data_IF_980747083487
#
_entry.id   IF_980747083487
#
_cell.length_a   1.000
_cell.length_b   1.000
_cell.length_c   1.000
_cell.angle_alpha   90.00
_cell.angle_beta   90.00
_cell.angle_gamma   90.00
#
_symmetry.space_group_name_H-M   'P 1'
#
loop_
_entity.id
_entity.type
_entity.pdbx_description
1 polymer ?
#
# COMPACT_ATOMS: atom_id res chain seq x y z
N UNK A 1 26.56 -19.47 -16.62
CA UNK A 1 26.95 -18.42 -17.42
C UNK A 1 26.74 -16.92 -16.94
N UNK A 2 25.84 -16.38 -16.48
CA UNK A 2 25.48 -14.87 -16.30
C UNK A 2 26.46 -14.89 -14.84
N UNK A 3 26.74 -15.83 -13.79
CA UNK A 3 26.92 -15.86 -12.56
C UNK A 3 28.35 -16.16 -12.94
N UNK A 4 29.28 -16.42 -13.59
CA UNK A 4 30.47 -16.88 -14.26
C UNK A 4 31.64 -15.86 -15.00
N UNK A 5 30.44 -15.68 -16.00
CA UNK A 5 31.63 -14.08 -17.07
C UNK A 5 31.20 -12.89 -16.15
N UNK A 6 32.26 -12.37 -16.85
CA UNK A 6 32.66 -11.12 -16.01
C UNK A 6 31.82 -9.84 -17.29
N UNK A 7 30.64 -9.48 -16.44
CA UNK A 7 30.10 -8.36 -17.39
C UNK A 7 29.10 -8.77 -18.05
N UNK A 8 28.58 -9.89 -18.39
CA UNK A 8 26.86 -10.60 -18.57
C UNK A 8 26.52 -10.19 -18.17
N UNK A 9 25.79 -10.11 -17.09
CA UNK A 9 25.04 -9.38 -16.19
C UNK A 9 24.63 -8.05 -16.57
N UNK A 10 25.57 -7.32 -16.66
CA UNK A 10 25.60 -6.16 -16.98
C UNK A 10 24.71 -5.81 -18.39
N UNK A 11 25.54 -6.84 -19.19
CA UNK A 11 24.46 -6.98 -20.75
C UNK A 11 23.35 -7.33 -20.51
N UNK A 12 22.98 -8.23 -19.92
CA UNK A 12 21.70 -8.74 -19.60
C UNK A 12 20.32 -7.63 -19.15
N UNK A 13 21.22 -7.19 -18.41
CA UNK A 13 20.44 -6.26 -17.62
C UNK A 13 20.16 -4.94 -18.39
N UNK A 14 21.51 -4.60 -19.22
CA UNK A 14 21.47 -3.41 -20.80
C UNK A 14 20.51 -3.62 -21.72
N UNK A 15 20.26 -4.84 -21.68
CA UNK A 15 19.29 -5.36 -22.69
C UNK A 15 18.07 -5.50 -22.69
N UNK A 16 17.74 -6.06 -21.54
CA UNK A 16 16.33 -5.87 -20.67
C UNK A 16 15.86 -4.33 -20.75
N UNK A 17 16.76 -3.16 -20.27
CA UNK A 17 16.53 -2.33 -20.05
C UNK A 17 16.09 -1.20 -21.85
N UNK A 18 17.28 -2.03 -22.91
CA UNK A 18 16.91 -0.84 -23.93
C UNK A 18 15.87 -1.57 -24.85
N UNK A 19 15.51 -2.80 -24.61
CA UNK A 19 14.53 -3.62 -25.27
C UNK A 19 13.49 -4.06 -24.27
N UNK A 20 13.24 -3.63 -23.58
CA UNK A 20 11.76 -4.01 -22.51
C UNK A 20 11.52 -2.75 -21.87
N UNK A 21 12.25 -2.69 -20.81
CA UNK A 21 11.78 -1.74 -19.86
C UNK A 21 11.44 -0.37 -20.15
N UNK A 22 12.31 0.07 -21.11
CA UNK A 22 12.40 1.32 -21.31
C UNK A 22 12.28 2.03 -22.66
N UNK A 23 11.26 1.19 -23.43
CA UNK A 23 10.67 1.16 -24.15
C UNK A 23 9.29 2.36 -24.30
N UNK A 24 9.04 3.46 -25.39
CA UNK A 24 7.56 3.78 -25.49
C UNK A 24 6.51 2.31 -25.43
N UNK A 25 6.57 1.96 -26.35
CA UNK A 25 5.48 0.92 -25.92
C UNK A 25 5.84 -0.52 -24.97
N UNK A 26 7.10 -0.62 -23.94
CA UNK A 26 7.23 -1.51 -23.22
C UNK A 26 5.72 -2.09 -22.19
N UNK A 27 5.70 -3.68 -22.27
CA UNK A 27 4.69 -4.48 -21.79
C UNK A 27 4.13 -3.85 -20.77
N UNK A 28 3.38 -3.76 -20.16
CA UNK A 28 2.38 -3.61 -18.89
C UNK A 28 3.40 -4.51 -17.78
N UNK A 29 2.99 -3.95 -16.91
CA UNK A 29 3.17 -4.89 -15.50
C UNK A 29 2.01 -5.82 -14.98
N UNK A 30 2.41 -6.69 -13.90
CA UNK A 30 1.07 -7.38 -13.30
C UNK A 30 -0.62 -7.24 -13.46
N UNK A 31 -0.45 -5.70 -12.87
CA UNK A 31 -1.29 -4.67 -12.42
C UNK A 31 -2.11 -4.04 -13.97
N UNK A 32 -1.47 -4.04 -14.74
CA UNK A 32 -1.70 -3.02 -15.96
C UNK A 32 -0.57 -1.74 -15.61
N UNK A 33 -0.68 -0.46 -16.25
CA UNK A 33 0.13 0.30 -16.43
C UNK A 33 0.92 0.93 -15.07
N UNK A 34 1.89 1.21 -15.77
CA UNK A 34 2.72 2.04 -14.37
C UNK A 34 1.79 3.41 -13.98
N UNK A 35 1.64 4.34 -12.52
CA UNK A 35 1.73 5.09 -12.27
C UNK A 35 2.21 6.46 -13.39
N UNK A 36 3.76 6.05 -13.52
CA UNK A 36 4.53 7.21 -14.05
C UNK A 36 4.17 7.20 -15.30
N UNK A 37 3.78 5.88 -16.05
CA UNK A 37 3.28 6.58 -17.39
C UNK A 37 1.98 7.36 -17.15
N UNK A 38 0.58 6.80 -16.69
CA UNK A 38 -0.32 7.49 -16.76
C UNK A 38 -0.41 8.79 -16.52
N UNK A 39 0.57 9.42 -15.42
CA UNK A 39 0.30 10.74 -14.94
C UNK A 39 1.26 11.36 -15.78
N UNK A 40 2.43 10.82 -16.38
CA UNK A 40 2.71 11.56 -17.35
C UNK A 40 1.97 11.50 -18.78
N UNK A 41 0.99 11.06 -19.31
CA UNK A 41 0.03 10.84 -20.10
C UNK A 41 -0.70 11.74 -20.16
N UNK A 42 -1.12 12.64 -18.58
CA UNK A 42 -2.13 13.38 -18.56
C UNK A 42 -1.79 14.77 -17.90
N UNK A 43 0.21 14.87 -18.06
CA UNK A 43 0.67 16.29 -17.62
C UNK A 43 0.72 17.11 -18.94
N UNK A 44 0.64 18.35 -18.19
CA UNK A 44 0.79 19.49 -19.71
C UNK A 44 -0.24 20.17 -19.63
N UNK A 45 -1.33 20.13 -18.90
CA UNK A 45 -2.65 20.75 -18.52
C UNK A 45 -2.05 21.89 -17.51
N UNK A 46 -2.10 23.40 -18.23
CA UNK A 46 -1.82 24.36 -17.54
C UNK A 46 -3.27 24.87 -16.81
N UNK A 47 -3.00 25.53 -15.68
CA UNK A 47 -4.81 25.67 -14.68
C UNK A 47 -4.74 27.26 -14.45
N UNK A 48 -5.91 27.80 -15.13
CA UNK A 48 -6.01 29.29 -14.68
C UNK A 48 -5.37 29.63 -13.36
N UNK A 49 -5.67 31.26 -13.05
CA UNK A 49 -5.31 31.32 -11.90
C UNK A 49 -6.04 31.70 -10.79
N UNK A 50 -7.46 31.53 -11.27
CA UNK A 50 -8.93 31.21 -10.33
C UNK A 50 -8.58 30.14 -9.69
N UNK A 51 -8.42 28.87 -11.06
CA UNK A 51 -8.52 27.81 -10.64
C UNK A 51 -7.76 26.91 -9.41
N UNK A 52 -6.42 27.91 -9.72
CA UNK A 52 -5.35 27.29 -8.41
C UNK A 52 -5.71 28.38 -7.21
N UNK A 53 -6.58 29.15 -6.91
CA UNK A 53 -7.09 30.19 -6.18
C UNK A 53 -7.65 29.19 -5.45
N UNK A 54 -8.97 28.42 -6.04
CA UNK A 54 -9.87 27.81 -5.42
C UNK A 54 -9.07 26.28 -5.23
N UNK A 55 -7.91 25.93 -6.00
CA UNK A 55 -7.18 24.66 -4.93
C UNK A 55 -6.64 24.75 -4.11
N UNK A 56 -6.08 26.18 -4.09
CA UNK A 56 -5.09 26.60 -2.45
C UNK A 56 -6.50 26.47 -1.42
N UNK A 57 -7.82 26.70 -1.75
CA UNK A 57 -9.14 27.21 -0.65
C UNK A 57 -9.33 25.45 -0.80
N UNK A 58 -9.52 24.61 -1.25
CA UNK A 58 -9.84 23.05 -1.52
C UNK A 58 -8.15 22.03 -0.30
N UNK A 59 -7.79 22.18 -0.52
CA UNK A 59 -6.47 21.83 0.10
C UNK A 59 -6.00 22.59 1.33
N UNK A 60 -6.34 23.37 1.76
CA UNK A 60 -7.05 23.77 3.04
C UNK A 60 -7.84 23.11 4.17
N UNK A 61 -8.77 22.65 2.93
CA UNK A 61 -10.01 22.29 3.64
C UNK A 61 -9.91 20.28 3.76
N UNK A 62 -8.95 19.81 2.92
CA UNK A 62 -8.71 18.78 3.23
C UNK A 62 -7.94 18.66 4.03
N UNK A 63 -6.31 19.44 4.36
CA UNK A 63 -5.63 19.21 5.84
C UNK A 63 -6.37 19.43 6.73
N UNK A 64 -7.70 20.09 7.10
CA UNK A 64 -7.96 20.34 8.24
C UNK A 64 -9.10 19.15 8.32
N UNK A 65 -8.99 18.30 7.78
CA UNK A 65 -9.48 16.89 7.74
C UNK A 65 -8.96 16.01 7.77
N UNK A 66 -7.17 16.48 7.66
CA UNK A 66 -6.02 14.95 7.70
C UNK A 66 -5.73 15.19 8.96
N UNK A 67 -5.11 13.78 9.46
CA UNK A 67 -5.03 13.21 10.80
C UNK A 67 -3.26 12.65 9.97
N UNK A 68 -2.46 12.75 11.10
CA UNK A 68 -1.33 12.31 10.57
C UNK A 68 -0.23 11.34 11.67
N UNK A 69 -0.02 10.38 11.45
CA UNK A 69 1.11 9.35 12.28
C UNK A 69 2.63 9.83 11.60
N UNK A 70 3.08 10.53 12.01
CA UNK A 70 4.73 10.37 11.71
C UNK A 70 5.47 9.61 12.90
N UNK A 71 6.90 8.63 12.38
CA UNK A 71 7.69 8.45 12.66
C UNK A 71 8.87 9.05 11.87
N UNK A 72 9.87 9.75 12.78
CA UNK A 72 10.85 10.67 11.94
C UNK A 72 12.22 9.55 11.96
N UNK A 73 12.60 8.16 12.47
CA UNK A 73 13.62 7.78 12.48
C UNK A 73 13.58 7.30 14.33
N UNK A 74 12.76 7.94 14.94
CA UNK A 74 13.74 8.20 16.36
C UNK A 74 12.19 8.57 17.21
N UNK A 75 11.38 9.36 17.09
CA UNK A 75 10.22 9.45 17.55
C UNK A 75 9.04 9.55 16.74
N UNK A 76 8.00 8.86 17.51
CA UNK A 76 6.44 8.89 17.27
C UNK A 76 5.65 9.75 17.30
N UNK A 77 5.01 10.53 16.53
CA UNK A 77 3.74 11.74 16.60
C UNK A 77 3.02 12.08 16.19
N UNK A 78 2.18 11.81 16.61
CA UNK A 78 0.39 11.92 16.26
C UNK A 78 0.07 13.47 16.19
N UNK A 79 -0.55 13.42 14.72
CA UNK A 79 -1.38 14.93 14.79
C UNK A 79 -2.72 14.73 13.85
N UNK A 80 -3.87 14.95 14.81
CA UNK A 80 -5.15 15.01 14.50
C UNK A 80 -5.29 15.68 13.45
N UNK A 81 -5.22 17.22 12.86
CA UNK A 81 -5.73 17.81 11.62
C UNK A 81 -4.05 18.44 11.47
N UNK A 82 -4.15 18.87 9.73
CA UNK A 82 -2.95 19.53 9.38
C UNK A 82 -2.95 20.63 9.31
N UNK A 83 -4.16 21.56 9.01
CA UNK A 83 -5.01 22.69 9.07
C UNK A 83 -5.76 22.92 10.21
N UNK A 84 -6.09 24.28 10.38
CA UNK A 84 -7.63 24.48 11.42
C UNK A 84 -8.68 24.49 10.40
N UNK A 85 -10.04 24.05 10.98
CA UNK A 85 -11.12 24.13 10.57
C UNK A 85 -11.27 25.28 9.45
N UNK A 86 -11.48 25.64 8.50
CA UNK A 86 -12.21 26.50 7.51
C UNK A 86 -13.33 27.04 8.52
N UNK A 87 -13.18 28.65 7.88
CA UNK A 87 -14.33 29.67 8.38
C UNK A 87 -15.58 29.11 7.20
N UNK A 88 -15.28 29.08 6.01
CA UNK A 88 -16.34 28.94 4.85
C UNK A 88 -15.90 27.76 3.91
N UNK A 89 -16.11 26.55 4.08
CA UNK A 89 -15.74 25.95 2.83
C UNK A 89 -16.26 26.10 1.49
N UNK A 90 -15.48 25.50 0.09
CA UNK A 90 -15.55 25.63 -0.66
C UNK A 90 -16.97 25.17 -1.93
N UNK A 91 -17.93 26.32 -2.13
CA UNK A 91 -19.56 25.13 -2.19
C UNK A 91 -19.86 25.30 -4.13
N UNK A 92 -20.46 24.62 -4.72
CA UNK A 92 -20.87 24.49 -5.65
C UNK A 92 -21.13 25.79 -6.73
N UNK A 93 -21.33 27.02 -6.00
CA UNK A 93 -21.25 27.86 -6.69
C UNK A 93 -19.96 27.93 -6.84
N UNK A 94 -18.98 28.30 -5.94
CA UNK A 94 -17.36 28.48 -6.70
C UNK A 94 -16.76 27.76 -7.48
N UNK A 95 -17.21 26.32 -7.46
CA UNK A 95 -16.88 25.31 -8.50
C UNK A 95 -17.17 25.97 -9.94
N UNK A 96 -18.27 26.03 -9.65
CA UNK A 96 -19.43 26.34 -11.09
C UNK A 96 -18.78 27.18 -11.66
N UNK A 97 -18.21 28.75 -10.98
CA UNK A 97 -17.75 29.52 -11.81
C UNK A 97 -16.29 29.41 -12.38
N UNK A 98 -15.68 27.96 -12.40
CA UNK A 98 -14.74 27.64 -13.11
C UNK A 98 -15.54 27.18 -14.76
N UNK A 99 -14.47 27.05 -15.75
CA UNK A 99 -15.15 26.50 -17.01
C UNK A 99 -15.26 24.73 -16.79
N UNK A 100 -15.52 23.91 -17.58
CA UNK A 100 -15.96 22.87 -17.13
C UNK A 100 -14.97 22.26 -17.30
N UNK A 101 -13.69 22.58 -18.13
CA UNK A 101 -11.93 21.03 -18.01
C UNK A 101 -11.46 21.88 -17.02
N UNK A 102 -11.87 22.91 -15.73
CA UNK A 102 -10.87 23.37 -14.93
C UNK A 102 -11.76 22.86 -13.53
N UNK A 103 -12.48 22.67 -13.42
CA UNK A 103 -13.78 22.41 -12.61
C UNK A 103 -12.94 20.85 -10.80
N UNK A 104 -12.66 21.42 -9.98
CA UNK A 104 -12.31 20.22 -9.41
C UNK A 104 -12.88 19.42 -9.18
N UNK A 105 -13.28 17.97 -8.75
CA UNK A 105 -14.05 17.15 -8.35
C UNK A 105 -14.37 16.86 -6.64
N UNK A 106 -13.84 17.97 -6.54
CA UNK A 106 -13.72 17.79 -4.79
C UNK A 106 -13.81 18.76 -4.07
N UNK A 107 -14.31 19.08 -3.06
CA UNK A 107 -14.00 20.21 -1.66
C UNK A 107 -13.92 19.01 -0.53
N UNK A 108 -14.15 19.97 0.98
CA UNK A 108 -13.96 20.06 2.18
C UNK A 108 -15.65 18.66 2.17
N UNK A 109 -16.16 19.30 1.29
CA UNK A 109 -17.89 18.82 1.71
C UNK A 109 -18.52 18.35 0.18
N UNK A 110 -17.65 18.55 -0.80
CA UNK A 110 -18.43 18.40 -2.16
C UNK A 110 -17.74 17.07 -2.09
N UNK A 111 -18.28 15.93 -2.66
CA UNK A 111 -18.26 14.36 -2.96
C UNK A 111 -18.05 14.14 -4.33
N UNK A 112 -17.18 13.69 -5.31
CA UNK A 112 -17.84 13.42 -6.52
C UNK A 112 -18.20 11.97 -6.19
N UNK A 113 -19.38 11.20 -6.65
CA UNK A 113 -20.39 10.20 -6.68
C UNK A 113 -20.09 9.21 -7.85
N UNK A 114 -20.65 7.52 -8.07
CA UNK A 114 -20.88 7.23 -9.56
C UNK A 114 -22.26 7.37 -9.24
N UNK A 115 -22.88 7.14 -8.41
CA UNK A 115 -23.44 6.70 -7.98
C UNK A 115 -24.69 7.46 -6.91
N UNK A 116 -25.36 8.03 -6.51
CA UNK A 116 -26.41 8.96 -5.74
C UNK A 116 -27.20 8.52 -5.42
N UNK A 117 -26.57 7.08 -3.88
CA UNK A 117 -27.00 6.01 -3.18
C UNK A 117 -26.57 6.13 -1.74
N UNK A 118 -26.85 5.57 -0.80
CA UNK A 118 -26.40 5.35 0.51
C UNK A 118 -26.16 3.64 0.49
N UNK A 119 -24.72 3.87 1.02
CA UNK A 119 -24.29 2.23 0.57
C UNK A 119 -24.45 1.47 1.96
N UNK A 120 -23.83 1.68 3.08
CA UNK A 120 -23.58 1.20 4.36
C UNK A 120 -25.01 0.70 4.64
N UNK A 121 -26.02 0.51 4.43
CA UNK A 121 -27.39 -0.78 4.72
C UNK A 121 -26.74 -1.51 4.22
N UNK A 122 -26.52 -1.65 2.71
CA UNK A 122 -25.89 -2.99 2.25
C UNK A 122 -25.09 -3.69 2.63
N UNK A 123 -24.09 -3.61 2.89
CA UNK A 123 -23.04 -3.31 3.62
C UNK A 123 -23.12 -4.06 5.02
N UNK A 124 -23.84 -3.75 6.17
CA UNK A 124 -24.10 -4.09 7.24
C UNK A 124 -25.28 -5.33 7.21
N UNK A 125 -25.91 -5.42 5.73
CA UNK A 125 -26.94 -6.58 5.84
C UNK A 125 -26.24 -7.73 5.02
N UNK A 126 -25.06 -7.83 4.54
CA UNK A 126 -24.17 -8.62 3.91
C UNK A 126 -23.34 -8.90 5.16
N UNK A 127 -22.60 -7.88 6.07
CA UNK A 127 -22.16 -8.59 7.28
C UNK A 127 -22.46 -9.36 7.93
N UNK A 128 -23.68 -8.69 8.43
CA UNK A 128 -24.59 -9.56 9.19
C UNK A 128 -25.18 -10.57 8.66
N UNK A 129 -25.42 -11.17 7.72
CA UNK A 129 -25.77 -12.34 6.93
C UNK A 129 -24.48 -13.65 7.18
N UNK A 130 -23.12 -12.59 6.62
CA UNK A 130 -21.88 -13.42 7.41
C UNK A 130 -21.78 -13.99 8.44
N UNK A 131 -22.42 -13.35 9.29
CA UNK A 131 -21.49 -13.91 10.89
C UNK A 131 -22.81 -14.36 11.21
N UNK A 132 -24.34 -14.78 10.71
CA UNK A 132 -25.11 -15.74 11.23
C UNK A 132 -24.66 -16.96 11.17
N UNK A 133 -24.73 -17.33 12.51
CA UNK A 133 -24.57 -19.05 12.71
C UNK A 133 -26.13 -19.35 12.09
N UNK A 134 -27.30 -18.97 11.99
CA UNK A 134 -28.22 -19.87 11.57
C UNK A 134 -28.01 -20.45 9.72
N UNK A 135 -27.49 -19.71 9.18
CA UNK A 135 -26.72 -19.85 7.54
C UNK A 135 -25.64 -20.67 7.75
N UNK A 136 -26.27 -21.34 6.17
CA UNK A 136 -24.87 -22.43 5.77
C UNK A 136 -23.51 -21.86 6.00
N UNK A 137 -22.35 -22.54 5.88
CA UNK A 137 -20.84 -21.89 5.77
C UNK A 137 -21.17 -21.45 4.35
N UNK A 138 -21.31 -21.91 3.27
CA UNK A 138 -21.56 -21.13 1.58
C UNK A 138 -22.21 -20.09 1.70
N UNK A 139 -23.34 -19.70 2.53
CA UNK A 139 -24.01 -18.49 2.23
C UNK A 139 -23.29 -17.63 3.05
N UNK A 140 -22.46 -17.78 4.03
CA UNK A 140 -21.93 -17.39 5.11
C UNK A 140 -20.69 -15.96 3.69
N UNK A 141 -20.31 -17.20 3.42
CA UNK A 141 -18.58 -17.28 2.96
C UNK A 141 -19.31 -15.93 1.68
N UNK A 142 -20.43 -16.43 0.76
CA UNK A 142 -20.86 -15.36 -0.15
C UNK A 142 -21.09 -14.09 0.00
N UNK A 143 -21.85 -14.29 1.45
CA UNK A 143 -22.08 -12.70 1.84
C UNK A 143 -21.14 -11.93 2.55
N UNK A 144 -19.68 -12.65 2.55
CA UNK A 144 -18.97 -12.19 3.21
C UNK A 144 -17.74 -11.31 2.03
N UNK A 145 -17.67 -12.20 0.64
CA UNK A 145 -17.64 -11.83 -0.11
C UNK A 145 -18.33 -10.75 -0.54
N UNK A 146 -19.73 -10.64 -0.80
CA UNK A 146 -20.27 -9.52 -1.29
C UNK A 146 -20.00 -8.20 -0.23
N UNK A 147 -19.88 -8.73 1.02
CA UNK A 147 -19.45 -7.27 1.61
C UNK A 147 -18.20 -6.77 1.67
N UNK A 148 -17.21 -7.68 1.30
CA UNK A 148 -15.92 -7.27 1.12
C UNK A 148 -15.58 -6.72 -0.04
N UNK A 149 -16.48 -6.97 -0.94
CA UNK A 149 -16.20 -6.35 -2.50
C UNK A 149 -16.98 -4.98 -2.31
N UNK A 150 -18.31 -4.94 -2.11
CA UNK A 150 -18.61 -3.87 -1.50
C UNK A 150 -18.19 -2.59 -1.10
N UNK A 151 -16.95 -3.10 0.18
CA UNK A 151 -16.52 -1.87 0.75
C UNK A 151 -15.11 -1.67 0.04
N UNK A 152 -14.88 -2.33 -0.92
CA UNK A 152 -13.63 -1.74 -1.87
C UNK A 152 -14.63 -0.93 -2.76
N UNK A 153 -15.35 -1.24 -3.37
CA UNK A 153 -15.73 -0.55 -4.97
C UNK A 153 -16.97 0.10 -4.94
N UNK A 154 -18.20 0.52 -3.95
CA UNK A 154 -19.31 1.06 -3.23
C UNK A 154 -18.68 2.39 -3.57
N UNK A 155 -19.65 3.29 -3.63
CA UNK A 155 -18.84 5.22 -3.38
C UNK A 155 -19.24 5.31 -1.67
N UNK A 156 -18.55 5.97 -1.27
CA UNK A 156 -18.03 6.12 0.29
C UNK A 156 -19.26 7.00 1.02
N UNK A 157 -19.86 6.93 1.96
CA UNK A 157 -20.37 7.59 2.68
C UNK A 157 -19.92 7.05 4.25
N UNK A 158 -19.96 8.04 5.46
CA UNK A 158 -19.38 8.17 6.54
C UNK A 158 -19.37 7.02 7.13
N UNK A 159 -19.98 6.16 7.38
CA UNK A 159 -20.29 4.86 8.12
C UNK A 159 -18.78 3.51 7.51
N UNK A 160 -19.20 3.85 5.79
CA UNK A 160 -18.07 2.84 5.02
C UNK A 160 -16.86 3.31 5.55
N UNK A 161 -16.45 4.59 5.39
CA UNK A 161 -15.20 5.56 6.07
C UNK A 161 -14.42 5.05 7.23
N UNK A 162 -15.42 4.78 8.53
CA UNK A 162 -15.25 4.29 9.22
C UNK A 162 -15.13 2.52 10.04
N UNK A 163 -15.68 1.97 8.42
CA UNK A 163 -15.55 0.74 8.59
C UNK A 163 -14.53 0.49 8.47
N UNK A 164 -13.39 1.54 7.19
CA UNK A 164 -12.25 1.07 6.95
C UNK A 164 -11.29 0.96 8.06
N UNK A 165 -11.46 1.96 8.88
CA UNK A 165 -10.70 2.10 10.38
C UNK A 165 -10.38 0.78 11.09
N UNK A 166 -11.15 -0.11 10.63
CA UNK A 166 -11.43 -1.11 11.77
C UNK A 166 -10.78 -2.58 10.89
N UNK A 167 -9.83 -2.20 9.92
CA UNK A 167 -9.24 -3.05 9.08
C UNK A 167 -7.53 -3.45 10.20
N UNK A 168 -7.32 -4.50 10.89
CA UNK A 168 -6.27 -4.40 11.59
C UNK A 168 -4.84 -4.35 10.64
N UNK A 169 -4.99 -4.58 9.68
CA UNK A 169 -3.86 -4.46 8.34
C UNK A 169 -3.44 -3.65 8.00
N UNK A 170 -3.98 -2.52 8.43
CA UNK A 170 -3.71 -1.13 8.06
C UNK A 170 -2.41 -0.61 9.17
N UNK A 171 -1.38 0.30 8.22
CA UNK A 171 0.02 0.43 8.78
C UNK A 171 -0.47 1.22 10.06
N UNK A 172 -1.18 2.57 10.08
CA UNK A 172 -1.63 3.16 11.62
C UNK A 172 -1.98 2.49 12.67
N UNK A 173 -2.36 1.22 12.61
CA UNK A 173 -2.46 0.06 13.65
C UNK A 173 -1.67 -0.20 14.37
N UNK A 174 -0.31 -1.28 13.05
CA UNK A 174 0.45 -1.99 14.06
C UNK A 174 1.59 -1.11 14.37
N UNK A 175 2.11 -0.19 13.37
CA UNK A 175 2.81 1.13 13.25
C UNK A 175 3.65 0.96 14.21
N UNK A 176 2.51 1.91 15.42
CA UNK A 176 3.00 2.54 16.47
C UNK A 176 3.43 1.65 17.65
N UNK A 177 2.70 0.23 17.19
CA UNK A 177 3.20 -0.82 18.50
C UNK A 177 4.31 -1.41 18.12
N UNK A 178 4.78 -1.21 17.17
CA UNK A 178 5.92 -1.64 16.08
C UNK A 178 7.00 -0.86 16.86
N UNK A 179 7.28 0.29 16.97
CA UNK A 179 7.71 1.67 16.62
C UNK A 179 7.86 1.53 18.53
N UNK A 180 7.13 1.56 19.30
CA UNK A 180 7.27 1.53 20.46
C UNK A 180 7.91 -0.03 21.14
N UNK A 181 7.64 -1.34 20.42
CA UNK A 181 8.56 -2.46 20.82
C UNK A 181 9.90 -2.46 20.90
N UNK A 182 10.06 -1.47 19.51
CA UNK A 182 11.43 -1.33 19.34
C UNK A 182 12.50 -0.18 20.22
N UNK A 183 11.59 0.60 20.87
CA UNK A 183 12.19 1.40 21.22
C UNK A 183 13.15 1.19 22.56
N UNK A 184 14.88 1.58 22.49
CA UNK A 184 15.68 1.16 22.84
C UNK A 184 16.64 0.55 22.46
N UNK A 185 16.13 -0.47 21.43
CA UNK A 185 16.48 -1.97 20.85
C UNK A 185 17.22 -1.18 19.67
N UNK A 186 18.48 -1.95 19.40
CA UNK A 186 19.46 -1.05 17.99
C UNK A 186 19.58 -2.16 16.93
N UNK A 187 18.84 -3.24 16.86
CA UNK A 187 19.13 -4.04 16.08
C UNK A 187 18.34 -4.00 14.67
N UNK A 188 17.21 -3.70 14.74
CA UNK A 188 16.07 -3.39 13.80
C UNK A 188 15.96 -2.04 13.48
N UNK A 189 15.72 -1.81 11.71
CA UNK A 189 15.81 -0.30 12.17
C UNK A 189 14.50 -0.66 11.28
N UNK A 190 13.64 1.16 11.50
CA UNK A 190 12.05 0.95 10.71
C UNK A 190 12.36 2.21 10.24
N UNK A 191 11.64 2.28 8.72
CA UNK A 191 12.22 3.34 8.10
C UNK A 191 11.20 4.94 8.04
N UNK A 192 11.40 5.51 8.28
CA UNK A 192 10.78 6.84 8.29
C UNK A 192 9.90 6.86 7.46
N UNK A 193 8.35 7.07 8.35
CA UNK A 193 7.49 6.75 7.94
C UNK A 193 6.43 7.85 8.33
N UNK A 194 5.72 8.59 6.68
CA UNK A 194 4.62 9.10 7.16
C UNK A 194 2.93 8.65 6.81
N UNK A 195 2.19 8.63 7.54
CA UNK A 195 0.40 8.03 7.29
C UNK A 195 -0.44 8.81 7.25
N UNK A 196 -1.36 9.29 6.60
CA UNK A 196 -1.73 10.49 6.36
C UNK A 196 -3.20 9.67 6.05
N UNK A 197 -3.97 9.74 6.93
CA UNK A 197 -5.49 9.41 7.02
C UNK A 197 -6.35 10.12 6.14
N UNK A 198 -6.58 10.11 4.73
CA UNK A 198 -6.94 10.67 3.21
C UNK A 198 -8.60 10.46 3.69
N UNK A 199 -8.84 12.29 4.00
CA UNK A 199 -10.14 13.09 3.40
C UNK A 199 -11.20 12.13 3.20
N UNK A 200 -12.16 12.08 3.53
CA UNK A 200 -13.37 11.25 2.99
C UNK A 200 -13.64 11.27 1.56
N UNK A 201 -13.61 12.65 0.93
CA UNK A 201 -13.84 12.92 -0.48
C UNK A 201 -12.64 12.81 -1.24
N UNK A 202 -11.38 12.88 -0.51
CA UNK A 202 -10.58 12.73 -1.48
C UNK A 202 -10.56 11.03 -2.09
N UNK A 203 -10.67 10.36 -0.83
CA UNK A 203 -10.53 9.14 -1.12
C UNK A 203 -11.54 8.02 -1.53
N UNK A 204 -12.80 8.94 -1.96
CA UNK A 204 -13.83 8.52 -2.95
C UNK A 204 -13.54 8.94 -4.54
N UNK A 205 -12.29 9.76 -4.81
CA UNK A 205 -11.62 9.49 -5.85
C UNK A 205 -11.24 8.42 -6.68
N UNK A 206 -10.78 7.71 -5.83
CA UNK A 206 -10.12 6.10 -5.71
C UNK A 206 -11.23 5.34 -6.03
N UNK A 207 -12.31 5.48 -6.43
CA UNK A 207 -13.67 4.70 -6.55
C UNK A 207 -14.93 5.07 -7.88
N UNK A 208 -13.91 6.02 -8.21
CA UNK A 208 -14.62 7.11 -9.70
C UNK A 208 -13.90 6.13 -11.02
N UNK A 209 -14.29 6.87 -12.05
CA UNK A 209 -12.86 6.01 -13.26
C UNK A 209 -11.65 7.08 -13.44
N UNK A 210 -10.79 6.54 -13.25
CA UNK A 210 -9.90 7.72 -13.10
C UNK A 210 -9.49 8.58 -13.85
N UNK A 211 -9.64 8.26 -15.35
CA UNK A 211 -8.75 8.81 -16.36
C UNK A 211 -10.64 9.53 -16.85
N UNK A 212 -11.72 9.78 -15.69
CA UNK A 212 -12.42 10.69 -15.70
C UNK A 212 -12.03 12.38 -14.37
N UNK A 213 -11.11 11.97 -13.97
CA UNK A 213 -10.50 13.04 -13.15
C UNK A 213 -9.82 14.27 -13.66
N UNK A 214 -10.01 15.57 -13.27
CA UNK A 214 -9.33 16.60 -14.60
C UNK A 214 -8.24 17.29 -13.67
N UNK A 215 -7.60 17.68 -14.45
CA UNK A 215 -6.45 18.41 -14.23
C UNK A 215 -6.31 19.13 -13.06
N UNK A 216 -7.50 20.18 -12.52
CA UNK A 216 -7.46 20.86 -11.05
C UNK A 216 -7.67 19.47 -9.96
N UNK A 217 -8.24 18.61 -10.25
CA UNK A 217 -8.31 18.11 -9.51
C UNK A 217 -7.12 16.84 -9.11
N UNK A 218 -6.36 16.56 -9.85
CA UNK A 218 -5.38 15.68 -9.72
C UNK A 218 -4.18 17.14 -8.99
N UNK A 219 -4.18 18.05 -9.21
CA UNK A 219 -3.54 19.27 -9.00
C UNK A 219 -3.45 19.36 -7.51
N UNK A 220 -4.80 19.34 -7.00
CA UNK A 220 -5.95 19.75 -5.40
C UNK A 220 -4.95 18.30 -4.59
N UNK A 221 -4.86 16.87 -5.48
CA UNK A 221 -4.86 15.51 -4.68
C UNK A 221 -2.54 16.43 -4.20
N UNK A 222 -1.98 16.79 -5.46
CA UNK A 222 -0.54 16.61 -5.36
C UNK A 222 -0.12 17.75 -4.20
N UNK A 223 -1.10 18.92 -4.24
CA UNK A 223 -0.68 19.62 -3.12
C UNK A 223 -1.23 19.23 -2.16
N UNK A 224 -1.82 18.33 -1.89
CA UNK A 224 -2.74 18.11 -0.18
C UNK A 224 -1.24 16.96 0.24
N UNK A 225 -1.16 16.08 -0.59
CA UNK A 225 0.48 15.65 -0.81
C UNK A 225 1.88 16.19 -0.15
N UNK A 226 1.96 17.29 -1.15
CA UNK A 226 3.14 17.94 -0.88
C UNK A 226 2.94 18.05 0.76
N UNK A 227 1.83 18.62 1.15
CA UNK A 227 2.18 19.54 2.46
C UNK A 227 1.87 18.18 3.31
N UNK A 228 0.56 17.06 3.37
CA UNK A 228 0.97 15.85 4.17
C UNK A 228 2.04 15.20 4.71
N UNK A 229 2.91 15.29 3.07
CA UNK A 229 3.89 14.31 3.82
C UNK A 229 4.97 14.98 3.49
N UNK A 230 5.14 16.23 3.66
CA UNK A 230 6.34 17.52 3.62
C UNK A 230 7.09 16.87 2.70
N UNK A 231 6.91 16.71 1.67
CA UNK A 231 7.24 16.10 0.24
C UNK A 231 8.77 16.98 0.08
N UNK A 232 9.72 16.79 -0.25
CA UNK A 232 11.44 17.41 -0.85
C UNK A 232 11.51 16.52 -1.85
N UNK A 233 11.60 17.98 -3.18
CA UNK A 233 12.02 17.17 -4.46
C UNK A 233 13.17 16.54 -4.78
N UNK A 234 14.15 16.77 -3.56
CA UNK A 234 15.47 16.07 -3.42
C UNK A 234 15.82 14.84 -3.18
N UNK A 235 14.28 14.11 -2.13
CA UNK A 235 14.52 12.79 -1.49
C UNK A 235 13.87 11.76 -2.35
N UNK A 236 14.21 10.16 -2.02
CA UNK A 236 13.62 9.61 -2.64
C UNK A 236 12.22 8.88 -1.32
N UNK A 237 11.71 8.43 -2.06
CA UNK A 237 10.45 7.64 -1.33
C UNK A 237 9.70 6.66 -1.74
N UNK A 238 9.42 5.69 -0.80
CA UNK A 238 8.77 4.41 -0.96
C UNK A 238 7.01 4.90 -0.94
N UNK A 239 6.19 4.53 -1.88
CA UNK A 239 4.99 4.70 -1.33
C UNK A 239 4.01 3.10 -1.23
N UNK A 240 3.08 3.44 -0.54
CA UNK A 240 2.01 2.19 -0.11
C UNK A 240 1.08 3.00 0.10
N UNK A 241 -0.23 2.21 -0.32
CA UNK A 241 -1.59 2.53 1.13
C UNK A 241 -1.26 2.13 2.21
N UNK A 242 -2.33 2.16 3.04
CA UNK A 242 -2.30 1.67 4.08
C UNK A 242 -1.91 -0.54 4.72
N UNK A 243 -2.65 -1.03 3.34
CA UNK A 243 -2.51 -2.34 3.55
C UNK A 243 -1.83 -2.84 2.54
N UNK A 244 -1.35 -1.84 1.14
CA UNK A 244 -0.99 -2.35 0.22
C UNK A 244 0.54 -1.75 -0.53
N UNK A 245 1.35 -2.36 -0.69
CA UNK A 245 2.41 -1.42 -1.85
C UNK A 245 2.52 -2.27 -2.78
N UNK A 246 2.07 -1.51 -4.16
CA UNK A 246 2.43 -2.29 -5.45
C UNK A 246 3.81 -2.75 -6.19
N UNK A 247 4.66 -3.36 -4.88
CA UNK A 247 5.74 -3.70 -5.14
C UNK A 247 6.35 -4.83 -6.51
N UNK A 248 4.95 -5.14 -6.99
CA UNK A 248 5.00 -6.15 -8.17
C UNK A 248 5.34 -5.42 -9.61
N UNK A 249 5.39 -3.81 -9.44
CA UNK A 249 5.89 -3.10 -9.94
C UNK A 249 6.47 -1.79 -9.51
N UNK A 250 7.67 -1.85 -9.20
CA UNK A 250 8.29 -1.51 -8.32
C UNK A 250 8.49 -0.03 -8.90
N UNK A 251 8.04 0.62 -10.26
CA UNK A 251 7.93 2.31 -11.17
C UNK A 251 6.65 2.77 -10.01
N UNK A 252 5.87 1.87 -9.25
CA UNK A 252 4.81 2.88 -8.77
C UNK A 252 5.08 2.70 -7.12
N UNK A 253 6.11 1.76 -6.78
CA UNK A 253 6.52 2.00 -5.18
C UNK A 253 7.52 2.69 -5.25
N UNK A 254 8.83 3.45 -5.69
CA UNK A 254 9.84 4.13 -5.67
C UNK A 254 9.61 5.19 -6.62
N UNK A 255 10.13 6.50 -5.72
CA UNK A 255 9.90 8.07 -6.85
C UNK A 255 11.13 8.29 -6.16
N UNK A 256 11.78 8.80 -7.09
CA UNK A 256 13.02 9.82 -6.86
C UNK A 256 12.95 11.21 -7.94
N UNK A 257 12.38 11.02 -8.85
CA UNK A 257 12.79 12.10 -9.48
C UNK A 257 12.18 13.41 -9.14
N UNK A 258 12.57 14.69 -9.03
CA UNK A 258 12.12 16.19 -8.36
C UNK A 258 10.76 16.11 -9.19
N UNK A 259 10.23 16.19 -10.24
CA UNK A 259 8.76 16.27 -11.13
C UNK A 259 7.88 15.39 -10.31
N UNK A 260 8.34 14.73 -10.12
CA UNK A 260 7.85 12.51 -10.16
C UNK A 260 7.52 13.38 -8.45
N UNK A 261 8.29 13.56 -8.05
CA UNK A 261 7.88 13.60 -6.28
C UNK A 261 6.72 15.01 -6.22
N UNK A 262 6.57 15.82 -7.02
CA UNK A 262 5.27 16.97 -6.79
C UNK A 262 4.27 16.00 -6.93
N UNK A 263 4.14 14.95 -7.52
CA UNK A 263 3.13 14.38 -8.14
C UNK A 263 2.89 12.63 -7.39
N UNK A 264 3.19 12.87 -6.29
CA UNK A 264 2.92 11.59 -5.40
C UNK A 264 1.49 11.35 -5.02
N UNK A 265 0.46 12.32 -4.95
CA UNK A 265 -0.46 12.65 -4.85
C UNK A 265 -1.14 11.94 -5.69
N UNK A 266 -1.24 12.19 -7.26
CA UNK A 266 -1.55 11.25 -8.35
C UNK A 266 -0.92 9.73 -8.24
N UNK A 267 -0.48 9.40 -8.04
CA UNK A 267 0.53 8.26 -7.58
C UNK A 267 0.13 7.17 -6.67
N UNK A 268 -0.11 7.68 -5.45
CA UNK A 268 -0.79 7.11 -3.96
C UNK A 268 -2.50 6.96 -4.82
N UNK A 269 -3.02 7.96 -5.51
CA UNK A 269 -4.69 8.20 -5.73
C UNK A 269 -4.82 6.92 -7.08
N UNK A 270 -4.07 7.06 -7.45
CA UNK A 270 -3.87 5.74 -8.81
C UNK A 270 -3.33 4.19 -8.40
N UNK A 271 -2.67 3.72 -7.24
CA UNK A 271 -2.21 3.03 -6.29
C UNK A 271 -3.81 2.36 -5.82
N UNK A 272 -4.28 3.83 -5.05
CA UNK A 272 -5.81 3.23 -4.92
C UNK A 272 -6.46 2.32 -5.81
N UNK A 273 -6.67 3.34 -6.83
CA UNK A 273 -7.85 3.07 -7.79
C UNK A 273 -7.33 1.50 -8.36
N UNK A 274 -6.35 1.27 -8.44
CA UNK A 274 -5.67 0.43 -9.53
C UNK A 274 -6.23 -1.20 -8.26
N UNK A 275 -5.94 -0.79 -7.07
CA UNK A 275 -5.91 -1.98 -6.14
C UNK A 275 -7.53 -1.97 -6.01
N UNK A 276 -8.43 -0.87 -5.87
CA UNK A 276 -9.86 -1.09 -5.12
C UNK A 276 -10.83 -2.02 -6.69
N UNK A 277 -10.31 -1.57 -7.70
CA UNK A 277 -10.94 -2.32 -8.99
C UNK A 277 -10.39 -3.87 -9.26
N UNK A 278 -9.14 -4.54 -8.55
CA UNK A 278 -9.49 -5.87 -8.36
C UNK A 278 -10.33 -6.75 -7.59
N UNK A 279 -11.24 -5.64 -6.49
CA UNK A 279 -12.46 -6.28 -6.07
C UNK A 279 -13.34 -6.38 -7.36
N UNK A 280 -13.53 -5.63 -8.47
CA UNK A 280 -14.67 -5.88 -9.49
C UNK A 280 -14.63 -7.28 -10.00
N UNK A 281 -16.18 -7.35 -10.49
CA UNK A 281 -16.52 -8.78 -10.88
C UNK A 281 -15.74 -8.89 -12.40
N UNK A 282 -15.45 -8.26 -12.97
CA UNK A 282 -14.46 -8.40 -14.28
C UNK A 282 -12.99 -8.71 -14.36
N UNK A 283 -12.38 -8.22 -13.11
CA UNK A 283 -11.68 -9.60 -12.72
C UNK A 283 -10.81 -10.09 -12.47
N UNK A 284 -10.02 -11.01 -13.18
CA UNK A 284 -9.56 -12.46 -13.22
C UNK A 284 -8.28 -12.39 -12.13
N UNK A 285 -8.25 -13.11 -10.77
CA UNK A 285 -9.43 -13.64 -10.29
C UNK A 285 -9.91 -11.39 -9.80
N UNK A 286 -11.19 -11.67 -9.29
CA UNK A 286 -11.75 -11.08 -8.23
C UNK A 286 -11.05 -10.87 -6.90
N UNK A 287 -10.60 -9.98 -6.90
CA UNK A 287 -9.46 -10.06 -5.50
C UNK A 287 -9.96 -8.86 -4.61
N UNK A 288 -10.59 -8.68 -3.56
CA UNK A 288 -11.00 -7.96 -2.36
C UNK A 288 -9.86 -7.38 -1.46
N UNK A 289 -9.89 -7.09 -0.77
CA UNK A 289 -8.78 -6.57 0.54
C UNK A 289 -7.48 -6.17 0.21
N UNK A 290 -7.37 -6.18 -0.59
CA UNK A 290 -6.05 -5.34 -1.00
C UNK A 290 -5.82 -3.80 -1.05
N UNK A 291 -6.51 -2.99 -0.94
CA UNK A 291 -6.26 -1.56 -0.51
C UNK A 291 -7.79 -1.38 0.08
N UNK A 292 -8.13 -1.82 1.00
CA UNK A 292 -9.40 -1.85 1.88
C UNK A 292 -8.83 -1.17 3.54
N UNK A 293 -8.70 0.19 2.74
CA UNK A 293 -8.03 1.50 4.12
C UNK A 293 -8.34 2.88 3.84
N UNK A 294 -8.32 3.78 4.51
CA UNK A 294 -8.10 4.79 4.00
C UNK A 294 -7.14 5.81 5.10
N UNK A 295 -5.72 5.62 4.64
CA UNK A 295 -4.71 5.73 4.66
C UNK A 295 -3.96 5.42 3.35
N UNK A 296 -2.99 6.58 3.30
CA UNK A 296 -2.36 6.94 2.42
C UNK A 296 -0.75 6.93 3.02
N UNK A 297 0.35 6.50 2.50
CA UNK A 297 1.63 6.39 3.33
C UNK A 297 2.73 6.64 2.13
N UNK A 298 3.72 7.44 2.97
CA UNK A 298 5.10 7.64 2.04
C UNK A 298 6.34 7.56 3.40
N UNK A 299 7.12 6.66 2.79
CA UNK A 299 8.32 6.12 3.86
C UNK A 299 9.53 6.43 3.00
N UNK A 300 10.23 6.84 4.05
CA UNK A 300 11.86 6.67 3.50
C UNK A 300 11.99 5.37 2.61
N UNK A 301 12.49 5.68 1.48
CA UNK A 301 13.31 4.64 0.31
C UNK A 301 14.26 4.09 1.38
N UNK A 302 14.37 2.88 1.28
CA UNK A 302 15.71 2.23 2.15
C UNK A 302 16.73 1.47 0.57
N UNK A 303 17.91 1.93 0.75
CA UNK A 303 19.06 2.21 -0.46
C UNK A 303 19.25 0.82 -0.41
N UNK A 304 19.87 0.59 -1.71
CA UNK A 304 20.76 -0.80 -1.87
C UNK A 304 22.12 -0.28 -2.06
N UNK A 305 23.01 -0.89 -0.58
CA UNK A 305 24.09 -0.81 -0.66
C UNK A 305 24.98 -1.56 -1.25
N UNK A 306 24.17 -2.63 -1.89
CA UNK A 306 25.39 -3.85 -2.97
C UNK A 306 24.95 -3.97 -4.02
N UNK A 307 24.31 -3.20 -4.63
CA UNK A 307 23.98 -2.92 -6.37
C UNK A 307 23.40 -4.36 -6.35
N UNK A 308 22.37 -4.69 -6.25
CA UNK A 308 22.04 -6.20 -5.90
C UNK A 308 20.85 -6.32 -7.62
N UNK A 309 20.82 -7.19 -7.63
CA UNK A 309 20.25 -7.57 -9.76
C UNK A 309 18.89 -7.86 -8.68
N UNK A 310 17.71 -6.52 -9.74
CA UNK A 310 16.38 -5.98 -9.71
C UNK A 310 15.14 -7.06 -9.73
N UNK A 311 14.21 -7.38 -9.12
CA UNK A 311 13.25 -8.08 -9.91
C UNK A 311 11.73 -6.97 -9.90
N UNK A 312 10.66 -7.27 -10.72
CA UNK A 312 9.70 -6.44 -10.56
C UNK A 312 9.80 -5.23 -11.25
N UNK A 313 10.49 -5.12 -12.11
CA UNK A 313 10.68 -3.60 -13.12
C UNK A 313 11.29 -2.72 -12.17
N UNK A 314 12.49 -3.60 -10.94
CA UNK A 314 13.42 -2.25 -10.38
C UNK A 314 13.43 -2.89 -8.69
N UNK A 315 12.77 -3.38 -8.24
CA UNK A 315 12.80 -4.15 -6.96
C UNK A 315 14.53 -4.70 -6.65
N UNK A 316 15.04 -4.16 -5.87
CA UNK A 316 15.96 -5.29 -4.93
C UNK A 316 15.65 -6.07 -4.83
N UNK A 317 16.90 -7.48 -5.23
CA UNK A 317 16.22 -8.84 -4.66
C UNK A 317 17.30 -9.21 -3.34
N UNK A 318 16.87 -8.73 -2.68
CA UNK A 318 17.18 -8.38 -0.81
C UNK A 318 16.74 -9.82 -0.18
N UNK A 319 17.62 -10.28 0.87
CA UNK A 319 17.24 -11.45 1.95
C UNK A 319 16.14 -11.00 2.60
N UNK A 320 14.76 -11.37 2.67
CA UNK A 320 13.50 -11.05 3.66
C UNK A 320 13.54 -12.17 4.22
N UNK A 321 12.85 -12.03 5.41
CA UNK A 321 12.32 -12.70 6.59
C UNK A 321 10.70 -12.72 6.47
N UNK A 322 10.36 -13.87 6.79
CA UNK A 322 8.45 -13.42 7.27
C UNK A 322 8.85 -14.56 8.69
N UNK A 323 8.50 -13.52 9.52
CA UNK A 323 8.31 -14.31 11.17
C UNK A 323 6.56 -14.78 11.65
N UNK A 324 5.93 -15.43 11.96
CA UNK A 324 4.67 -15.30 12.71
C UNK A 324 4.64 -15.55 13.57
N UNK A 325 4.15 -14.78 14.64
CA UNK A 325 4.23 -14.08 16.10
C UNK A 325 3.23 -14.38 16.77
N UNK A 326 2.74 -14.61 17.66
CA UNK A 326 1.73 -14.28 18.65
C UNK A 326 2.13 -13.46 19.96
N UNK A 327 1.39 -12.54 19.73
CA UNK A 327 1.85 -11.16 20.37
C UNK A 327 0.82 -11.57 22.12
N UNK A 328 -0.12 -12.26 21.84
CA UNK A 328 -1.30 -13.03 22.98
C UNK A 328 -0.53 -14.11 24.07
N UNK A 329 0.83 -14.02 23.66
CA UNK A 329 1.50 -15.19 24.03
C UNK A 329 2.96 -15.12 23.83
N UNK A 330 3.88 -13.86 23.66
CA UNK A 330 4.81 -13.22 23.25
C UNK A 330 5.55 -14.55 22.73
N UNK A 331 5.14 -15.23 21.64
CA UNK A 331 5.79 -15.90 21.18
C UNK A 331 5.93 -16.17 19.37
N UNK A 332 6.73 -16.45 19.46
CA UNK A 332 7.23 -17.28 17.99
C UNK A 332 7.17 -17.91 16.96
N UNK A 333 6.20 -18.03 16.75
CA UNK A 333 5.38 -18.87 16.41
C UNK A 333 6.22 -19.89 14.75
N UNK A 334 6.99 -19.01 13.95
CA UNK A 334 7.60 -19.50 13.05
C UNK A 334 8.47 -18.60 12.25
N UNK A 335 9.40 -19.20 11.04
CA UNK A 335 9.96 -18.29 9.95
C UNK A 335 9.97 -18.82 8.87
N UNK A 336 10.00 -17.69 7.87
CA UNK A 336 9.98 -18.47 6.58
C UNK A 336 10.76 -17.60 5.57
N UNK A 337 11.49 -18.21 4.61
CA UNK A 337 12.03 -17.30 3.81
C UNK A 337 10.79 -16.78 2.92
N UNK A 338 11.20 -15.20 2.50
CA UNK A 338 9.86 -14.28 2.19
C UNK A 338 9.98 -14.49 0.16
N UNK A 339 11.25 -15.02 -0.11
CA UNK A 339 11.39 -15.76 -1.41
C UNK A 339 11.73 -17.01 -1.51
N UNK A 340 10.65 -17.91 -0.86
CA UNK A 340 10.45 -18.91 -1.19
C UNK A 340 10.93 -19.68 -2.71
N UNK A 341 11.67 -20.52 -2.77
CA UNK A 341 12.26 -21.12 -4.10
C UNK A 341 11.25 -21.91 -4.78
N UNK A 342 10.30 -22.67 -4.12
CA UNK A 342 9.18 -23.58 -4.72
C UNK A 342 7.99 -21.97 -5.28
N UNK A 343 7.57 -21.44 -4.76
CA UNK A 343 6.94 -20.50 -4.95
C UNK A 343 7.33 -19.54 -6.16
N UNK A 344 8.38 -18.80 -5.82
CA UNK A 344 9.20 -18.07 -6.84
C UNK A 344 9.19 -18.51 -8.17
N UNK A 345 9.74 -19.74 -8.08
CA UNK A 345 9.81 -20.78 -9.42
C UNK A 345 8.57 -20.68 -10.23
N UNK A 346 7.69 -21.32 -9.62
CA UNK A 346 6.45 -21.36 -10.06
C UNK A 346 5.40 -20.21 -10.33
N UNK A 347 5.71 -18.97 -9.79
CA UNK A 347 5.48 -17.37 -10.18
C UNK A 347 6.06 -17.24 -11.54
N UNK A 348 6.90 -17.33 -11.86
CA UNK A 348 7.79 -17.07 -13.25
C UNK A 348 7.60 -18.30 -13.84
N UNK A 349 7.53 -19.06 -13.80
CA UNK A 349 7.28 -20.19 -14.95
C UNK A 349 6.26 -20.97 -15.32
N UNK A 350 5.25 -20.97 -14.22
CA UNK A 350 4.24 -21.78 -14.49
C UNK A 350 2.78 -20.92 -14.37
N UNK A 351 2.85 -19.12 -14.55
CA UNK A 351 1.36 -18.42 -14.33
C UNK A 351 1.44 -18.39 -15.98
N UNK A 352 0.24 -17.96 -16.05
CA UNK A 352 -0.65 -17.59 -17.37
C UNK A 352 0.65 -16.40 -17.75
N UNK A 353 0.92 -15.49 -17.10
CA UNK A 353 1.79 -14.18 -18.10
C UNK A 353 3.22 -14.95 -17.84
N UNK A 354 3.96 -15.98 -17.88
CA UNK A 354 5.14 -16.08 -17.81
C UNK A 354 6.00 -15.71 -19.18
N UNK A 355 4.87 -15.41 -20.10
CA UNK A 355 5.76 -15.40 -21.54
C UNK A 355 6.11 -13.74 -21.36
N UNK A 356 5.50 -13.07 -20.34
CA UNK A 356 5.98 -11.81 -20.49
C UNK A 356 7.27 -11.75 -20.43
N UNK A 357 7.71 -10.89 -21.27
CA UNK A 357 9.13 -10.56 -20.62
C UNK A 357 9.89 -9.73 -19.77
N UNK A 358 9.02 -9.22 -18.98
CA UNK A 358 8.99 -9.14 -17.47
C UNK A 358 9.11 -10.08 -16.51
N UNK A 359 8.86 -11.51 -16.11
CA UNK A 359 8.73 -12.37 -15.93
C UNK A 359 9.86 -13.26 -16.59
N UNK A 360 10.21 -13.34 -18.06
CA UNK A 360 10.81 -14.17 -18.09
C UNK A 360 12.64 -13.07 -17.49
N UNK A 361 12.78 -12.13 -17.13
CA UNK A 361 13.53 -11.30 -16.91
C UNK A 361 13.99 -11.65 -15.40
N UNK A 362 12.74 -11.88 -15.08
CA UNK A 362 12.47 -11.68 -13.28
C UNK A 362 12.86 -13.26 -12.90
N UNK A 363 12.55 -14.47 -13.57
CA UNK A 363 12.81 -15.86 -13.99
C UNK A 363 14.31 -15.94 -13.71
N UNK A 364 15.43 -15.23 -15.14
CA UNK A 364 16.47 -15.42 -14.51
C UNK A 364 17.57 -14.58 -13.74
N UNK A 365 16.98 -13.59 -12.93
CA UNK A 365 17.32 -12.94 -11.94
C UNK A 365 17.58 -13.39 -10.76
N UNK A 366 16.06 -14.33 -10.45
CA UNK A 366 15.71 -15.04 -9.00
C UNK A 366 16.61 -16.23 -9.19
N UNK A 367 16.91 -17.17 -10.59
CA UNK A 367 17.40 -17.92 -10.42
C UNK A 367 18.77 -17.93 -10.28
N UNK A 368 19.56 -16.77 -10.45
CA UNK A 368 21.26 -16.25 -10.36
C UNK A 368 21.37 -15.47 -8.80
N UNK A 369 19.83 -15.31 -8.01
CA UNK A 369 20.40 -14.77 -6.93
C UNK A 369 19.42 -15.73 -5.74
N UNK A 370 18.76 -17.00 -6.28
CA UNK A 370 18.37 -18.06 -5.36
C UNK A 370 19.27 -18.70 -4.45
N UNK A 371 20.71 -19.18 -5.00
CA UNK A 371 21.56 -19.56 -4.02
C UNK A 371 22.09 -19.03 -3.01
N UNK A 372 22.22 -17.50 -3.59
CA UNK A 372 22.58 -16.25 -2.34
C UNK A 372 21.62 -16.17 -1.19
N UNK A 373 19.95 -15.70 -1.78
CA UNK A 373 19.15 -15.78 -0.79
C UNK A 373 18.96 -16.57 0.19
N UNK A 374 18.93 -17.64 0.04
CA UNK A 374 19.08 -19.26 0.32
C UNK A 374 20.10 -19.41 1.61
N UNK A 375 21.36 -19.10 1.01
CA UNK A 375 22.54 -18.85 1.48
C UNK A 375 22.60 -17.86 2.78
N UNK A 376 22.29 -16.61 3.07
CA UNK A 376 21.80 -15.36 3.79
C UNK A 376 20.83 -15.73 4.23
N UNK A 377 19.88 -16.63 4.49
CA UNK A 377 18.40 -16.96 4.91
C UNK A 377 18.82 -17.99 5.75
N UNK A 378 19.40 -18.83 5.91
CA UNK A 378 19.61 -19.90 6.58
C UNK A 378 20.95 -19.65 7.58
N UNK A 379 21.71 -19.05 7.17
CA UNK A 379 23.04 -18.26 7.92
C UNK A 379 22.60 -17.57 9.07
N UNK A 380 21.25 -16.52 8.83
CA UNK A 380 20.44 -15.50 9.51
C UNK A 380 19.38 -15.50 9.58
N UNK A 381 19.05 -16.55 9.89
CA UNK A 381 17.26 -16.56 10.52
C UNK A 381 17.06 -16.72 11.47
N UNK A 382 17.96 -17.71 12.87
CA UNK A 382 18.07 -17.52 14.20
C UNK A 382 18.47 -16.81 14.63
N UNK A 383 19.57 -15.48 13.85
CA UNK A 383 19.61 -14.32 14.71
C UNK A 383 18.06 -13.58 14.74
N UNK A 384 17.67 -13.31 13.84
CA UNK A 384 16.43 -12.23 12.95
C UNK A 384 15.79 -13.17 14.26
N UNK A 385 14.76 -14.35 13.99
CA UNK A 385 14.19 -15.09 15.06
C UNK A 385 14.69 -14.79 16.57
N UNK A 386 15.74 -14.89 17.35
CA UNK A 386 15.98 -14.08 18.73
C UNK A 386 15.87 -12.51 18.86
N UNK A 387 15.80 -11.85 17.68
CA UNK A 387 15.62 -10.24 18.20
C UNK A 387 14.10 -10.28 17.92
N UNK A 388 13.45 -10.40 17.03
CA UNK A 388 12.02 -10.71 16.85
C UNK A 388 11.54 -11.47 18.12
N UNK A 389 11.59 -12.77 18.43
CA UNK A 389 11.73 -12.50 20.17
C UNK A 389 11.64 -11.66 21.19
N UNK A 390 12.74 -10.99 21.03
CA UNK A 390 12.81 -9.61 21.64
C UNK A 390 11.83 -8.73 21.99
N UNK A 391 11.31 -8.67 20.70
CA UNK A 391 10.36 -7.38 20.43
C UNK A 391 8.72 -7.91 21.04
N UNK A 392 8.76 -8.87 21.41
CA UNK A 392 6.94 -9.36 21.62
C UNK A 392 6.77 -8.86 22.98
N UNK A 393 7.45 -8.67 23.86
CA UNK A 393 6.89 -8.20 25.24
C UNK A 393 6.55 -6.66 25.43
N UNK A 394 6.75 -6.31 24.32
CA UNK A 394 6.88 -4.48 23.90
C UNK A 394 5.97 -4.35 22.97
N UNK A 395 5.54 -5.41 22.08
CA UNK A 395 4.57 -5.24 20.81
C UNK A 395 2.87 -5.66 21.07
N UNK A 396 2.46 -4.27 21.80
CA UNK A 396 1.12 -4.36 22.80
C UNK A 396 0.04 -4.46 21.57
N UNK A 397 -0.01 -5.45 20.50
CA UNK A 397 -1.07 -5.69 19.40
C UNK A 397 -1.84 -7.22 20.00
N UNK A 398 -3.06 -7.68 19.65
CA UNK A 398 -3.61 -8.41 19.90
C UNK A 398 -4.08 -9.50 18.74
N UNK A 399 -3.46 -11.20 19.00
CA UNK A 399 -3.87 -12.08 18.66
C UNK A 399 -2.13 -12.15 17.77
N UNK A 400 -2.63 -12.94 16.25
CA UNK A 400 -1.19 -13.42 15.48
C UNK A 400 -0.93 -12.35 14.49
N UNK A 401 0.41 -12.47 13.96
CA UNK A 401 0.69 -11.17 13.10
C UNK A 401 1.92 -12.45 12.38
N UNK A 402 2.28 -11.45 10.75
CA UNK A 402 3.53 -12.22 9.95
C UNK A 402 4.43 -10.37 10.34
N UNK A 403 5.50 -10.49 10.28
CA UNK A 403 6.54 -9.66 10.71
C UNK A 403 7.29 -9.64 9.61
N UNK A 404 7.48 -8.84 8.38
CA UNK A 404 8.45 -8.61 7.58
C UNK A 404 9.48 -8.31 7.65
N UNK A 405 10.59 -8.84 7.81
CA UNK A 405 11.96 -8.28 7.90
C UNK A 405 12.65 -8.01 6.36
N UNK A 406 13.71 -7.23 6.25
CA UNK A 406 14.31 -6.80 4.73
C UNK A 406 15.89 -6.50 5.34
N UNK A 407 16.46 -7.60 4.97
CA UNK A 407 18.34 -7.50 4.89
C UNK A 407 19.31 -6.59 4.23
N UNK A 408 19.70 -5.60 4.16
CA UNK A 408 20.66 -5.16 3.37
C UNK A 408 22.26 -4.69 4.48
N UNK A 409 22.45 -5.96 3.59
CA UNK A 409 24.64 -6.19 4.13
C UNK A 409 24.19 -6.74 5.92
N UNK A 410 24.71 -5.27 6.65
CA UNK A 410 24.43 -5.68 8.17
C UNK A 410 22.91 -5.39 8.94
N UNK A 411 22.58 -4.47 7.99
CA UNK A 411 20.74 -3.95 8.70
C UNK A 411 20.00 -4.32 8.30
N UNK A 412 19.03 -5.06 9.34
CA UNK A 412 17.85 -5.49 9.80
C UNK A 412 16.68 -4.27 9.65
N UNK A 413 15.63 -4.32 8.50
CA UNK A 413 14.64 -3.20 8.67
C UNK A 413 13.31 -4.36 8.59
N UNK A 414 12.75 -3.38 9.39
CA UNK A 414 11.01 -3.96 9.91
C UNK A 414 10.43 -3.24 8.75
N UNK A 415 9.65 -4.14 8.09
CA UNK A 415 9.08 -3.30 6.52
C UNK A 415 7.88 -3.17 6.16
N UNK A 416 7.16 -4.55 6.89
CA UNK A 416 5.80 -4.41 6.97
C UNK A 416 5.10 -5.62 7.71
N UNK A 417 3.61 -5.54 7.95
CA UNK A 417 2.88 -6.44 8.90
C UNK A 417 1.79 -6.52 8.37
N UNK A 418 1.04 -8.05 8.81
CA UNK A 418 -0.50 -8.55 8.67
C UNK A 418 -0.96 -9.70 9.70
N UNK A 419 -1.87 -9.68 9.80
CA UNK A 419 -3.07 -10.30 10.26
C UNK A 419 -2.03 -12.04 9.74
N UNK A 420 -1.74 -12.99 10.57
CA UNK A 420 -0.85 -13.84 10.43
C UNK A 420 -2.01 -15.20 9.41
N UNK A 421 -2.94 -15.23 9.48
CA UNK A 421 -3.93 -16.80 8.11
C UNK A 421 -3.81 -15.80 7.29
N UNK A 422 -3.72 -14.47 7.09
CA UNK A 422 -3.68 -13.51 5.84
C UNK A 422 -2.60 -13.96 5.06
N UNK A 423 -1.94 -14.10 5.89
CA UNK A 423 0.00 -14.00 5.30
C UNK A 423 0.35 -15.42 4.53
N UNK A 424 0.84 -15.55 3.25
CA UNK A 424 1.55 -16.29 2.04
C UNK A 424 2.71 -16.83 3.65
N UNK A 425 2.83 -18.75 3.56
CA UNK A 425 3.63 -19.18 3.95
C UNK A 425 3.16 -19.79 5.49
N UNK A 426 1.43 -19.27 6.20
CA UNK A 426 0.99 -18.97 7.55
C UNK A 426 0.78 -20.62 7.95
N UNK A 427 0.25 -21.42 6.84
CA UNK A 427 -0.06 -22.89 7.08
C UNK A 427 1.38 -23.70 6.81
N UNK A 428 2.37 -23.01 6.24
CA UNK A 428 3.63 -23.59 6.17
C UNK A 428 4.29 -23.79 7.41
N UNK A 429 4.79 -22.40 8.02
CA UNK A 429 5.42 -22.27 9.14
C UNK A 429 4.84 -22.09 10.49
N UNK A 430 3.47 -22.23 10.77
CA UNK A 430 2.53 -22.37 11.92
C UNK A 430 1.98 -23.43 12.06
N UNK A 431 2.50 -23.77 13.30
CA UNK A 431 1.87 -25.47 13.84
C UNK A 431 0.23 -25.21 13.80
N UNK A 432 -0.17 -26.46 12.86
CA UNK A 432 -1.54 -26.42 13.29
C UNK A 432 -2.28 -26.39 14.85
N UNK A 433 -1.54 -26.77 15.41
CA UNK A 433 -2.55 -27.00 16.44
C UNK A 433 -2.19 -25.14 17.65
N UNK A 434 -1.41 -24.47 16.87
CA UNK A 434 -1.09 -23.33 17.61
C UNK A 434 -1.91 -21.91 17.05
N UNK A 435 -2.53 -22.04 15.49
CA UNK A 435 -2.95 -21.50 14.91
C UNK A 435 -4.28 -20.72 15.44
N UNK A 436 -4.30 -19.17 15.52
CA UNK A 436 -5.46 -18.77 16.26
C UNK A 436 -5.87 -17.42 15.38
N UNK A 437 -6.41 -17.78 13.95
CA UNK A 437 -6.93 -16.86 13.06
C UNK A 437 -7.35 -15.57 13.61
N UNK A 438 -7.74 -14.37 13.53
CA UNK A 438 -8.06 -13.36 14.05
C UNK A 438 -9.34 -13.08 13.54
N UNK A 439 -10.40 -12.92 14.15
CA UNK A 439 -11.60 -12.81 14.28
C UNK A 439 -11.65 -11.09 13.73
N UNK A 440 -12.83 -10.90 12.88
CA UNK A 440 -12.46 -9.77 12.11
C UNK A 440 -13.73 -8.89 12.57
N UNK A 441 -13.73 -7.53 13.12
CA UNK A 441 -15.23 -7.22 13.19
C UNK A 441 -14.66 -5.53 12.61
N UNK A 442 -15.86 -5.58 11.76
CA UNK A 442 -15.87 -3.73 10.59
C UNK A 442 -16.85 -3.57 11.24
N UNK A 443 -17.92 -3.41 12.24
CA UNK A 443 -18.45 -2.78 13.14
C UNK A 443 -18.04 -1.58 13.67
N UNK A 444 -17.72 -0.07 12.88
CA UNK A 444 -17.61 0.39 13.67
C UNK A 444 -18.58 1.09 15.33
N UNK A 445 -18.10 1.62 16.23
CA UNK A 445 -18.54 2.73 17.23
C UNK A 445 -19.15 3.89 16.88
N UNK A 446 -20.17 3.71 17.00
CA UNK A 446 -20.80 5.13 16.64
C UNK A 446 -21.22 5.59 17.49
N UNK A 447 -20.65 6.24 18.37
CA UNK A 447 -20.88 6.52 20.07
C UNK A 447 -19.43 7.43 20.77
N UNK A 448 -18.81 7.98 20.79
CA UNK A 448 -17.99 8.96 21.17
C UNK A 448 -17.60 10.31 20.39
N UNK A 449 -17.82 11.22 21.73
CA UNK A 449 -17.18 12.81 20.87
C UNK A 449 -16.12 12.39 20.69
N UNK A 450 -15.76 12.84 19.49
CA UNK A 450 -14.53 13.22 18.75
C UNK A 450 -13.41 14.50 19.01
#
# INVERSE_FOLDING_TARGET
MLSTTPGLLREFERSYHANVLDRKNAPTGPLGPDAKTVVESRSGHGLSDEALALDARIVRELLSDTGVIRFDGERLTTIPALAPVPEKYVTESDVNALQSGERPQLAGELIHRQIDAVNYPLLLDMWRRATDPKRSARQRHEAYGMFRTGLDLLDLDPVMYRMLDMNPASIGHWLPALVKANEGKTFFRIPKTTIAKAPLTLLQLSRVEYESLTAATLDVVDRWAQAAFRLKPDESYFLKTGTFSNKYDFRNAHVTEPHEVMQIGEYLLYLQSQAVEMAGPLSQPATYGVSTTNEMVVREYIPDTHDLPTIYMGLPLRCEYRCFIDCDTDELLGIHPYWDPKVMNHRFRDWPDSDNPHMRHDAVTYKLREPSLMREYEATKDLVATHVAGLLPGLDLAGQWSLDIMRDGDDYWLIDMAPAERSTFYEQAVPKGKRRPMMENWIPELGGKH
#
